data_IF_599082930055
#
_entry.id   IF_599082930055
#
_cell.length_a   1.000
_cell.length_b   1.000
_cell.length_c   1.000
_cell.angle_alpha   90.00
_cell.angle_beta   90.00
_cell.angle_gamma   90.00
#
_symmetry.space_group_name_H-M   'P 1'
#
loop_
_entity.id
_entity.type
_entity.pdbx_description
1 polymer ?
#
# COMPACT_ATOMS: atom_id res chain seq x y z
N UNK A 1 21.37 -28.91 -15.54
CA UNK A 1 20.74 -28.13 -14.58
C UNK A 1 20.66 -26.75 -14.87
N UNK A 2 19.48 -26.49 -16.05
CA UNK A 2 18.96 -24.71 -16.20
C UNK A 2 18.71 -23.99 -15.34
N UNK A 3 19.05 -22.60 -15.77
CA UNK A 3 18.78 -21.69 -14.63
C UNK A 3 17.62 -20.49 -15.19
N UNK A 4 16.17 -20.95 -14.89
CA UNK A 4 15.25 -19.92 -15.61
C UNK A 4 14.69 -19.28 -14.47
N UNK A 5 14.64 -17.90 -14.78
CA UNK A 5 14.21 -17.07 -14.66
C UNK A 5 12.77 -16.90 -14.46
N UNK A 6 12.10 -16.67 -13.22
CA UNK A 6 9.95 -16.27 -13.75
C UNK A 6 9.83 -15.36 -14.37
N UNK A 7 8.93 -14.85 -14.93
CA UNK A 7 8.25 -14.03 -15.46
C UNK A 7 7.91 -13.07 -14.74
N UNK A 8 7.16 -13.62 -13.51
CA UNK A 8 6.64 -12.86 -12.72
C UNK A 8 7.30 -12.40 -11.13
N UNK A 9 7.90 -13.06 -11.16
CA UNK A 9 8.53 -12.52 -9.77
C UNK A 9 10.08 -12.67 -9.54
N UNK A 10 10.37 -12.36 -10.66
CA UNK A 10 11.99 -13.18 -11.20
C UNK A 10 13.03 -13.62 -10.55
N UNK A 11 12.22 -14.67 -9.84
CA UNK A 11 13.00 -15.70 -8.72
C UNK A 11 13.36 -16.94 -9.96
N UNK A 12 14.80 -16.99 -9.08
CA UNK A 12 16.02 -17.78 -9.94
C UNK A 12 15.75 -19.18 -9.81
N UNK A 13 15.07 -20.05 -10.58
CA UNK A 13 14.27 -21.69 -10.44
C UNK A 13 15.67 -22.33 -11.16
N UNK A 14 15.92 -23.10 -10.21
CA UNK A 14 16.96 -24.64 -11.02
C UNK A 14 15.63 -25.41 -11.18
N UNK A 15 16.01 -25.75 -12.95
CA UNK A 15 15.02 -26.77 -13.38
C UNK A 15 16.01 -27.74 -14.05
N UNK A 16 15.75 -29.04 -14.01
CA UNK A 16 16.80 -30.29 -14.79
C UNK A 16 16.72 -29.90 -16.38
N UNK A 17 17.50 -30.21 -17.14
CA UNK A 17 17.59 -30.10 -18.40
C UNK A 17 16.06 -30.92 -19.27
N UNK A 18 15.80 -32.09 -18.56
CA UNK A 18 14.52 -32.90 -19.28
C UNK A 18 13.25 -32.20 -19.46
N UNK A 19 13.14 -30.86 -18.90
CA UNK A 19 12.49 -30.48 -18.89
C UNK A 19 12.09 -28.70 -19.43
N UNK A 20 12.52 -28.60 -20.34
CA UNK A 20 12.99 -27.67 -21.52
C UNK A 20 11.81 -28.07 -22.44
N UNK A 21 11.04 -26.80 -22.17
CA UNK A 21 9.57 -26.83 -23.50
C UNK A 21 8.12 -26.57 -22.38
N UNK A 22 8.18 -27.76 -21.13
CA UNK A 22 7.36 -27.54 -20.04
C UNK A 22 6.78 -26.39 -19.25
N UNK A 23 5.22 -26.09 -18.99
CA UNK A 23 4.92 -24.93 -18.11
C UNK A 23 4.80 -25.75 -16.78
N UNK A 24 5.48 -25.31 -16.07
CA UNK A 24 5.40 -25.53 -14.29
C UNK A 24 5.20 -24.27 -13.70
N UNK A 25 4.05 -24.67 -12.26
CA UNK A 25 3.97 -23.39 -11.45
C UNK A 25 4.87 -23.43 -10.99
N UNK A 26 5.44 -22.07 -11.02
CA UNK A 26 6.85 -21.47 -9.74
C UNK A 26 6.22 -21.48 -8.28
N UNK A 27 7.31 -22.38 -8.21
CA UNK A 27 6.92 -22.85 -6.05
C UNK A 27 7.04 -21.05 -5.16
N UNK A 28 7.70 -19.88 -5.67
CA UNK A 28 7.65 -19.03 -5.22
C UNK A 28 5.96 -17.96 -5.49
N UNK A 29 5.95 -18.13 -6.50
CA UNK A 29 4.67 -17.34 -6.86
C UNK A 29 3.42 -18.03 -7.51
N UNK A 30 3.70 -19.49 -7.51
CA UNK A 30 2.23 -20.09 -7.48
C UNK A 30 1.89 -20.09 -9.39
N UNK A 31 2.25 -19.03 -10.34
CA UNK A 31 2.20 -18.92 -11.77
C UNK A 31 2.74 -19.66 -12.44
N UNK A 32 2.34 -20.40 -13.63
CA UNK A 32 2.82 -21.11 -14.51
C UNK A 32 4.13 -20.51 -15.47
N UNK A 33 4.83 -20.82 -15.15
CA UNK A 33 6.53 -20.34 -15.87
C UNK A 33 6.61 -21.46 -17.38
N UNK A 34 6.86 -21.19 -18.02
CA UNK A 34 7.37 -21.63 -19.03
C UNK A 34 8.75 -21.75 -18.97
N UNK A 35 9.45 -23.00 -18.97
CA UNK A 35 11.07 -23.37 -18.98
C UNK A 35 11.34 -23.45 -20.71
N UNK A 36 11.86 -21.93 -20.49
CA UNK A 36 13.07 -21.37 -21.82
C UNK A 36 14.40 -22.14 -21.36
N UNK A 37 15.36 -21.94 -22.03
CA UNK A 37 17.13 -22.11 -21.95
C UNK A 37 17.42 -21.01 -22.13
N UNK A 38 17.90 -20.38 -21.17
CA UNK A 38 18.01 -18.90 -21.50
C UNK A 38 19.44 -18.76 -21.93
N UNK A 39 19.18 -17.51 -23.29
CA UNK A 39 19.86 -17.45 -24.17
C UNK A 39 20.54 -16.29 -23.59
N UNK A 40 21.78 -16.61 -22.89
CA UNK A 40 23.49 -15.78 -22.53
C UNK A 40 23.76 -15.45 -24.21
N UNK A 41 23.81 -13.90 -24.76
CA UNK A 41 24.31 -13.13 -25.16
C UNK A 41 24.96 -13.29 -26.56
N UNK A 42 24.70 -12.33 -27.66
CA UNK A 42 25.28 -11.63 -28.63
C UNK A 42 25.35 -10.17 -28.19
N UNK A 43 26.12 -9.66 -29.10
CA UNK A 43 26.86 -8.22 -28.76
C UNK A 43 26.23 -7.02 -29.60
N UNK A 44 26.42 -5.33 -28.74
CA UNK A 44 26.39 -4.46 -29.21
C UNK A 44 27.37 -4.37 -30.46
N UNK A 45 26.84 -3.65 -31.96
CA UNK A 45 27.59 -2.87 -32.65
C UNK A 45 28.01 -1.34 -32.37
N UNK A 46 28.76 -0.79 -32.53
CA UNK A 46 28.72 0.17 -31.94
C UNK A 46 28.93 1.50 -33.23
N UNK A 47 29.05 2.21 -33.66
CA UNK A 47 28.85 3.17 -34.29
C UNK A 47 29.41 3.28 -35.68
N UNK A 48 29.41 3.56 -36.83
CA UNK A 48 29.24 4.37 -37.80
C UNK A 48 28.55 5.27 -38.83
N UNK A 49 29.17 6.60 -38.87
CA UNK A 49 28.53 7.66 -39.37
C UNK A 49 28.70 7.32 -40.93
N UNK A 50 27.81 8.20 -41.86
CA UNK A 50 28.03 8.74 -42.93
C UNK A 50 26.32 8.80 -43.72
N UNK A 51 25.96 10.45 -43.46
CA UNK A 51 25.68 11.28 -44.16
C UNK A 51 24.20 11.03 -45.42
N UNK A 52 23.28 11.73 -45.19
CA UNK A 52 22.82 13.00 -46.03
C UNK A 52 21.39 12.15 -47.00
N UNK A 53 20.17 12.37 -47.19
CA UNK A 53 19.74 13.61 -47.32
C UNK A 53 18.26 14.06 -47.30
N UNK A 54 17.84 15.25 -47.31
CA UNK A 54 16.28 15.58 -47.45
C UNK A 54 15.19 14.41 -46.97
N UNK A 55 14.39 14.78 -45.64
CA UNK A 55 13.41 15.47 -45.64
C UNK A 55 12.00 14.98 -45.70
N UNK A 56 10.91 15.51 -45.37
CA UNK A 56 10.22 15.17 -44.34
C UNK A 56 8.76 14.45 -44.50
N UNK A 57 8.04 14.35 -43.06
CA UNK A 57 6.66 14.55 -42.89
C UNK A 57 6.49 12.52 -42.65
N UNK A 58 6.75 12.20 -41.33
CA UNK A 58 5.66 11.72 -40.87
C UNK A 58 5.72 11.33 -39.63
N UNK A 59 5.13 11.80 -38.60
CA UNK A 59 5.13 11.85 -37.33
C UNK A 59 4.82 10.12 -37.03
N UNK A 60 5.43 9.03 -36.62
CA UNK A 60 5.22 8.46 -35.56
C UNK A 60 3.99 8.43 -34.80
N UNK A 61 2.67 7.82 -34.43
CA UNK A 61 1.65 8.22 -33.06
C UNK A 61 2.37 7.87 -32.07
N UNK A 62 2.59 9.12 -31.37
CA UNK A 62 2.83 9.09 -30.08
C UNK A 62 1.86 8.07 -29.34
N UNK A 63 2.55 6.96 -28.99
CA UNK A 63 1.93 6.38 -27.97
C UNK A 63 1.35 6.77 -26.89
N UNK A 64 0.21 7.59 -26.57
CA UNK A 64 -0.43 8.07 -25.24
C UNK A 64 -0.85 7.17 -24.85
N UNK A 65 -0.04 6.83 -24.57
CA UNK A 65 -0.36 5.85 -23.07
C UNK A 65 -0.67 6.55 -21.86
N UNK A 66 -1.89 6.80 -21.92
CA UNK A 66 -2.46 7.58 -20.63
C UNK A 66 -1.79 6.66 -19.59
N UNK A 67 -1.32 7.65 -18.64
CA UNK A 67 -1.32 7.14 -17.40
C UNK A 67 -2.12 6.09 -17.03
N UNK A 68 -1.86 4.65 -17.05
CA UNK A 68 -2.30 3.67 -16.34
C UNK A 68 -2.15 4.31 -14.70
N UNK A 69 -3.35 4.10 -13.68
CA UNK A 69 -3.56 4.48 -12.42
C UNK A 69 -2.75 4.08 -11.82
N UNK A 70 -1.38 4.95 -12.20
CA UNK A 70 -0.01 4.11 -11.07
C UNK A 70 -0.39 3.58 -9.22
N UNK A 71 -1.18 3.10 -8.79
CA UNK A 71 -1.44 2.78 -7.51
C UNK A 71 -1.01 3.70 -6.56
N UNK A 72 -1.78 4.83 -6.15
CA UNK A 72 -1.84 6.35 -5.63
C UNK A 72 -1.62 5.85 -4.40
N UNK A 73 -0.22 5.77 -4.24
CA UNK A 73 0.41 5.29 -3.00
C UNK A 73 0.73 6.81 -2.16
N UNK A 74 0.16 6.35 -0.85
CA UNK A 74 -0.41 7.73 0.15
C UNK A 74 1.16 8.50 0.39
N UNK A 75 1.86 9.39 -0.09
CA UNK A 75 2.83 9.59 -0.32
C UNK A 75 3.21 10.72 0.66
N UNK A 76 2.14 11.23 1.58
CA UNK A 76 2.59 12.13 2.82
C UNK A 76 1.27 11.89 3.68
N UNK A 77 0.70 12.15 5.21
CA UNK A 77 -0.27 12.43 6.00
C UNK A 77 -0.61 13.87 5.78
N UNK A 78 -2.20 13.64 4.73
CA UNK A 78 -2.67 14.94 5.11
C UNK A 78 -3.36 15.50 6.25
N UNK A 79 -3.19 16.86 6.57
CA UNK A 79 -3.81 17.29 7.91
C UNK A 79 -4.75 17.56 8.41
N UNK A 80 -5.53 17.23 6.94
CA UNK A 80 -7.11 17.27 6.93
C UNK A 80 -7.86 16.19 7.08
N UNK A 81 -6.96 14.60 7.25
CA UNK A 81 -7.42 13.28 7.84
C UNK A 81 -6.85 13.08 9.20
N UNK A 82 -7.53 11.71 9.38
CA UNK A 82 -7.39 11.17 11.32
C UNK A 82 -6.88 9.86 10.18
N UNK A 83 -5.59 8.79 11.11
CA UNK A 83 -5.33 8.09 10.76
C UNK A 83 -4.75 6.83 12.01
N UNK A 84 -5.32 5.81 11.25
CA UNK A 84 -5.37 5.11 12.68
C UNK A 84 -4.27 3.84 12.10
N UNK A 85 -3.72 2.91 12.69
CA UNK A 85 -2.88 1.95 12.58
C UNK A 85 -3.51 0.71 13.23
N UNK A 86 -3.93 -0.44 13.13
CA UNK A 86 -4.36 -1.60 13.37
C UNK A 86 -3.39 -2.49 13.09
N UNK A 87 -3.39 -3.76 13.92
CA UNK A 87 -2.96 -5.03 14.06
C UNK A 87 -4.44 -6.15 14.15
N UNK A 88 -4.07 -7.46 13.86
CA UNK A 88 -5.09 -8.13 13.27
C UNK A 88 -6.20 -7.63 13.97
N UNK A 89 -6.02 -7.15 15.53
CA UNK A 89 -7.57 -7.46 16.96
C UNK A 89 -7.73 -6.06 17.32
N UNK A 90 -7.12 -4.67 16.64
CA UNK A 90 -7.01 -3.85 17.55
C UNK A 90 -6.90 -2.52 16.66
N UNK A 91 -6.43 -1.08 17.26
CA UNK A 91 -6.08 -0.38 16.62
C UNK A 91 -4.99 -0.19 18.45
N UNK A 92 -3.61 0.07 17.32
CA UNK A 92 -2.19 0.29 18.00
C UNK A 92 -1.61 1.66 17.79
N UNK A 93 -2.04 2.54 17.13
CA UNK A 93 -1.70 3.65 17.00
C UNK A 93 -2.65 4.75 16.38
N UNK A 94 -2.40 5.88 16.50
CA UNK A 94 -3.18 6.61 15.91
C UNK A 94 -2.36 8.48 15.65
N UNK A 95 -2.68 8.99 14.69
CA UNK A 95 -2.22 10.39 14.06
C UNK A 95 -3.38 11.29 14.01
N UNK A 96 -2.82 12.22 13.80
CA UNK A 96 -4.26 13.93 13.86
C UNK A 96 -3.43 14.72 13.48
N UNK A 97 -3.64 15.90 13.38
CA UNK A 97 -2.11 17.08 13.04
C UNK A 97 -2.81 18.22 14.02
N UNK A 98 -2.57 17.70 15.51
CA UNK A 98 -2.11 18.29 16.87
C UNK A 98 -0.87 18.37 17.36
N UNK A 99 0.06 18.45 16.46
CA UNK A 99 1.02 18.77 16.76
C UNK A 99 1.83 17.40 17.80
N UNK A 100 0.97 16.55 18.19
CA UNK A 100 1.60 15.23 18.84
C UNK A 100 2.35 14.26 18.29
N UNK A 101 2.22 14.22 16.81
CA UNK A 101 2.48 13.70 16.23
C UNK A 101 2.27 12.17 16.09
N UNK A 102 2.43 11.14 15.91
CA UNK A 102 1.98 9.86 15.89
C UNK A 102 1.80 9.02 18.11
N UNK A 103 0.47 8.81 17.65
CA UNK A 103 0.43 8.34 19.54
C UNK A 103 0.16 6.40 19.32
N UNK A 104 0.98 5.99 20.25
CA UNK A 104 0.51 4.34 20.17
C UNK A 104 -0.07 4.02 21.54
N UNK A 105 -0.74 3.11 21.55
CA UNK A 105 -1.48 2.22 22.65
C UNK A 105 -0.43 1.91 23.45
N UNK A 106 -0.73 1.94 24.55
CA UNK A 106 -0.31 1.41 26.13
C UNK A 106 -0.88 1.19 26.90
N UNK A 107 -0.63 0.34 27.77
CA UNK A 107 -1.49 -0.05 28.87
C UNK A 107 -2.64 0.57 29.65
N UNK A 108 -2.56 1.98 29.60
CA UNK A 108 -2.62 3.35 30.01
C UNK A 108 -3.60 4.53 28.88
N UNK A 109 -3.56 3.91 27.74
CA UNK A 109 -4.69 4.77 26.95
C UNK A 109 -2.94 5.07 25.69
N UNK A 110 -3.04 5.91 24.97
CA UNK A 110 -2.51 6.50 23.98
C UNK A 110 -1.20 7.29 24.40
N UNK A 111 0.10 6.91 24.23
CA UNK A 111 1.27 8.02 24.22
C UNK A 111 2.16 8.31 23.01
N UNK A 112 2.71 9.09 23.36
CA UNK A 112 3.65 9.72 22.18
C UNK A 112 4.58 8.37 21.59
N UNK A 113 4.47 8.24 20.23
CA UNK A 113 5.05 7.02 19.91
C UNK A 113 6.98 7.07 20.13
N UNK A 114 7.25 8.88 19.51
CA UNK A 114 8.52 9.18 19.70
C UNK A 114 9.10 9.10 21.03
N UNK A 115 8.68 9.52 21.85
CA UNK A 115 8.73 8.87 23.62
C UNK A 115 8.83 7.34 24.45
N UNK A 116 8.03 6.56 23.54
CA UNK A 116 7.71 5.75 24.11
C UNK A 116 8.49 4.58 22.70
N UNK A 117 9.22 4.69 22.21
CA UNK A 117 9.69 3.55 21.06
C UNK A 117 10.22 1.63 21.65
N UNK A 118 10.48 1.66 22.97
CA UNK A 118 9.75 0.39 23.10
C UNK A 118 8.51 -0.17 23.26
N UNK A 119 7.21 0.98 22.73
CA UNK A 119 6.48 -0.25 22.89
C UNK A 119 6.08 -0.03 21.56
N UNK A 120 6.43 0.19 20.60
CA UNK A 120 6.20 -0.01 19.17
C UNK A 120 6.60 -1.36 18.87
N UNK A 121 5.97 -2.03 17.75
CA UNK A 121 5.72 -3.37 17.59
C UNK A 121 6.91 -3.15 16.37
N UNK A 122 8.09 -4.34 16.31
CA UNK A 122 8.76 -4.20 15.43
C UNK A 122 8.71 -4.75 13.94
N UNK A 123 7.69 -6.13 14.21
CA UNK A 123 6.84 -6.96 13.28
C UNK A 123 5.39 -7.00 13.10
N UNK A 124 5.05 -7.46 12.60
CA UNK A 124 3.10 -7.65 12.60
C UNK A 124 2.69 -7.40 11.10
N UNK A 125 1.18 -8.21 10.78
CA UNK A 125 0.84 -7.52 9.95
C UNK A 125 -0.61 -6.65 10.21
N UNK A 126 -0.10 -5.61 9.91
CA UNK A 126 -0.44 -4.02 10.41
C UNK A 126 -1.09 -3.37 9.27
N UNK A 127 -2.47 -2.70 9.40
CA UNK A 127 -3.17 -1.60 7.91
C UNK A 127 -3.09 -0.44 8.09
N UNK A 128 -2.76 0.92 7.76
CA UNK A 128 -2.94 1.91 7.71
C UNK A 128 -4.34 2.26 7.44
N UNK A 129 -5.35 3.03 8.18
CA UNK A 129 -6.56 3.41 7.67
C UNK A 129 -6.50 5.14 7.64
N UNK A 130 -6.44 5.44 6.52
CA UNK A 130 -6.54 7.13 6.23
C UNK A 130 -8.46 7.18 6.74
N UNK A 131 -8.47 7.94 7.41
CA UNK A 131 -10.14 8.75 7.55
C UNK A 131 -10.09 9.83 6.43
N UNK A 132 -10.86 10.04 5.73
CA UNK A 132 -10.40 11.14 5.00
C UNK A 132 -12.05 11.91 5.33
N UNK A 133 -11.60 13.19 6.44
CA UNK A 133 -12.13 14.27 6.72
C UNK A 133 -12.57 15.17 5.67
N UNK A 134 -14.07 15.98 5.41
CA UNK A 134 -14.06 16.82 5.11
C UNK A 134 -14.24 17.89 6.20
N UNK A 135 -14.13 19.21 6.17
CA UNK A 135 -14.10 20.37 6.75
C UNK A 135 -14.43 21.11 6.37
N UNK A 136 -15.97 21.38 6.12
CA UNK A 136 -16.84 22.05 5.26
C UNK A 136 -17.53 23.49 6.13
N UNK A 137 -18.33 24.04 5.96
CA UNK A 137 -18.49 25.16 6.27
C UNK A 137 -18.99 25.20 7.93
N UNK A 138 -18.61 24.36 8.62
CA UNK A 138 -18.99 24.87 10.30
C UNK A 138 -18.54 23.22 11.14
N UNK A 139 -18.83 22.07 9.80
CA UNK A 139 -19.07 20.67 10.70
C UNK A 139 -18.03 20.02 9.81
N UNK A 140 -16.85 19.16 10.68
CA UNK A 140 -16.11 18.11 10.19
C UNK A 140 -17.24 16.76 10.25
N UNK A 141 -16.77 16.78 8.82
CA UNK A 141 -17.40 15.21 8.60
C UNK A 141 -16.66 14.17 8.04
N UNK A 142 -17.29 12.56 8.19
CA UNK A 142 -16.48 11.46 7.38
C UNK A 142 -16.77 11.02 6.15
N UNK A 143 -15.89 11.34 5.11
CA UNK A 143 -16.34 11.35 3.66
C UNK A 143 -16.04 9.97 3.34
N UNK A 144 -14.72 9.24 4.01
CA UNK A 144 -14.26 8.39 3.34
C UNK A 144 -13.65 7.15 4.19
N UNK A 145 -12.96 6.16 4.12
CA UNK A 145 -11.72 5.54 4.75
C UNK A 145 -11.03 4.76 3.32
N UNK A 146 -10.05 5.09 3.33
CA UNK A 146 -9.14 4.23 2.96
C UNK A 146 -7.94 3.39 3.38
N UNK A 147 -7.35 1.81 3.10
CA UNK A 147 -6.78 0.63 3.89
C UNK A 147 -5.76 0.88 2.96
N UNK A 148 -4.51 0.85 3.45
CA UNK A 148 -2.93 0.40 3.19
C UNK A 148 -2.22 -0.94 3.90
N UNK A 149 -2.02 -2.06 2.86
CA UNK A 149 -1.13 -2.57 3.49
C UNK A 149 0.35 -1.81 3.82
N UNK A 150 0.64 -2.25 5.35
CA UNK A 150 2.06 -1.89 5.71
C UNK A 150 3.19 -3.24 5.34
N UNK A 151 4.14 -2.77 5.41
CA UNK A 151 4.85 -3.91 5.37
C UNK A 151 5.46 -4.76 6.78
N UNK A 152 5.47 -5.84 6.99
CA UNK A 152 5.39 -7.02 7.39
C UNK A 152 6.54 -6.55 8.65
N UNK A 153 7.54 -6.02 8.29
CA UNK A 153 8.79 -5.70 9.42
C UNK A 153 9.11 -4.17 9.11
N UNK A 154 9.48 -3.81 10.32
CA UNK A 154 10.42 -2.86 10.75
C UNK A 154 8.99 -0.86 10.49
N UNK A 155 7.52 -1.61 9.79
CA UNK A 155 6.77 -0.63 9.03
C UNK A 155 6.58 0.85 9.94
N UNK A 156 6.60 0.19 11.52
CA UNK A 156 6.29 1.04 12.05
C UNK A 156 7.14 1.81 13.50
N UNK A 157 8.42 1.28 12.93
CA UNK A 157 9.74 1.74 13.80
C UNK A 157 9.99 3.53 12.83
N UNK A 158 9.22 3.67 12.04
CA UNK A 158 9.05 5.20 11.60
C UNK A 158 8.49 6.43 12.39
N UNK A 159 7.05 5.76 13.65
CA UNK A 159 6.53 6.34 13.69
C UNK A 159 7.18 6.80 14.53
N UNK A 160 8.47 6.69 15.70
CA UNK A 160 9.14 7.47 16.64
C UNK A 160 9.98 8.36 16.07
N UNK A 161 10.14 8.62 14.86
CA UNK A 161 11.17 9.63 14.03
C UNK A 161 10.41 10.58 13.51
N UNK A 162 9.07 10.70 12.89
CA UNK A 162 8.56 11.53 11.83
C UNK A 162 7.30 10.71 11.78
N UNK A 163 6.00 12.14 11.20
CA UNK A 163 4.92 11.44 10.93
C UNK A 163 4.41 11.22 9.68
N UNK A 164 5.77 11.38 8.66
CA UNK A 164 5.56 10.79 7.11
C UNK A 164 6.08 9.59 7.11
N UNK A 165 7.37 8.87 7.81
CA UNK A 165 7.97 7.65 7.71
C UNK A 165 7.32 6.60 7.41
N UNK A 166 5.91 6.44 8.50
CA UNK A 166 4.97 5.25 7.82
C UNK A 166 4.63 4.98 6.50
N UNK A 167 4.39 5.55 5.77
CA UNK A 167 3.86 6.03 4.40
C UNK A 167 4.89 5.47 3.27
N UNK A 168 6.39 5.25 3.35
CA UNK A 168 6.94 4.71 3.30
C UNK A 168 7.09 3.12 3.25
N UNK A 169 6.21 2.74 3.94
CA UNK A 169 6.56 0.89 4.71
C UNK A 169 5.00 0.51 3.37
N UNK A 170 4.51 1.71 3.47
CA UNK A 170 3.40 1.05 2.25
C UNK A 170 3.46 0.23 1.57
N UNK A 171 2.73 -1.25 1.27
CA UNK A 171 3.34 -2.13 0.37
C UNK A 171 2.40 -2.08 -0.54
N UNK A 172 1.36 -1.27 -0.52
CA UNK A 172 0.03 -1.59 -1.70
C UNK A 172 -1.19 -1.30 -0.71
N UNK A 173 -2.36 -1.58 -1.91
CA UNK A 173 -3.75 -1.29 -0.87
C UNK A 173 -3.96 -2.36 -0.22
N UNK A 174 -4.67 -2.10 0.83
CA UNK A 174 -5.02 -2.95 2.03
C UNK A 174 -6.28 -3.27 2.30
N UNK A 175 -6.86 -4.34 3.30
CA UNK A 175 -8.14 -4.40 3.09
C UNK A 175 -8.25 -4.70 5.34
N UNK A 176 -9.64 -4.51 5.82
CA UNK A 176 -9.93 -4.87 6.74
C UNK A 176 -10.35 -5.80 7.11
N UNK A 177 -9.97 -6.68 8.35
CA UNK A 177 -10.57 -8.05 8.44
C UNK A 177 -11.59 -7.76 9.16
N UNK A 178 -12.71 -8.61 9.81
CA UNK A 178 -13.80 -8.20 10.54
C UNK A 178 -13.75 -7.65 11.83
N UNK A 179 -12.60 -7.93 12.75
CA UNK A 179 -11.88 -7.87 14.24
C UNK A 179 -11.36 -6.55 14.03
N UNK A 180 -10.64 -6.01 12.50
CA UNK A 180 -10.16 -4.80 12.77
C UNK A 180 -11.46 -3.53 12.36
N UNK A 181 -12.48 -4.39 11.43
CA UNK A 181 -13.42 -2.85 11.17
C UNK A 181 -14.03 -2.76 12.54
N UNK A 182 -14.57 -3.57 13.17
CA UNK A 182 -15.18 -3.97 14.53
C UNK A 182 -14.54 -2.56 15.53
N UNK A 183 -12.86 -2.99 15.50
CA UNK A 183 -11.51 -2.18 16.49
C UNK A 183 -11.93 -0.45 15.95
N UNK A 184 -11.95 -0.23 14.58
CA UNK A 184 -12.21 0.85 13.70
C UNK A 184 -13.27 1.91 13.85
N UNK A 185 -14.32 0.95 14.02
CA UNK A 185 -15.86 1.45 14.00
C UNK A 185 -15.90 1.91 15.99
N UNK A 186 -15.72 1.11 16.47
CA UNK A 186 -15.38 1.24 18.29
C UNK A 186 -14.70 2.62 18.96
N UNK A 187 -13.20 2.49 18.09
CA UNK A 187 -12.55 3.64 18.03
C UNK A 187 -13.34 4.91 17.49
N UNK A 188 -13.87 5.46 16.26
CA UNK A 188 -14.49 6.00 16.00
C UNK A 188 -16.09 6.37 16.59
N UNK A 189 -16.14 5.81 17.23
CA UNK A 189 -17.85 6.05 17.72
C UNK A 189 -17.20 6.45 19.16
N UNK A 190 -15.97 6.32 19.78
CA UNK A 190 -15.89 6.71 21.12
C UNK A 190 -15.01 8.28 20.90
N UNK A 191 -14.12 8.44 19.67
CA UNK A 191 -14.00 9.72 19.61
C UNK A 191 -15.19 10.70 18.64
N UNK A 192 -15.46 10.45 17.94
CA UNK A 192 -16.59 11.53 17.52
C UNK A 192 -17.94 11.54 17.65
N UNK A 193 -18.15 12.52 18.41
CA UNK A 193 -19.64 12.98 17.72
C UNK A 193 -20.45 12.45 16.53
N UNK A 194 -22.21 12.20 16.83
CA UNK A 194 -22.99 11.19 15.66
C UNK A 194 -22.98 12.41 14.52
N UNK A 195 -23.02 13.58 14.60
CA UNK A 195 -23.13 14.39 13.53
C UNK A 195 -21.67 14.20 12.77
N UNK A 196 -20.91 13.97 12.91
CA UNK A 196 -19.31 13.53 12.23
C UNK A 196 -19.74 12.42 10.94
N UNK A 197 -20.74 11.81 11.71
CA UNK A 197 -21.44 10.65 10.78
C UNK A 197 -22.58 10.62 9.51
N UNK A 198 -23.02 11.87 9.39
CA UNK A 198 -24.38 11.89 8.93
C UNK A 198 -24.34 11.87 7.97
N UNK A 199 -23.12 11.69 6.92
CA UNK A 199 -22.94 11.62 5.30
C UNK A 199 -22.14 10.42 5.27
N UNK A 200 -21.54 9.72 6.53
CA UNK A 200 -20.34 8.59 6.58
C UNK A 200 -21.49 7.10 6.44
N UNK A 201 -22.45 7.32 5.25
CA UNK A 201 -23.06 6.03 5.38
C UNK A 201 -22.64 5.02 4.66
N UNK A 202 -21.59 4.81 3.72
CA UNK A 202 -21.07 4.17 3.01
C UNK A 202 -19.56 3.25 4.06
N UNK A 203 -19.17 4.01 4.75
CA UNK A 203 -18.36 3.99 5.76
C UNK A 203 -18.64 3.14 6.63
N UNK A 204 -19.73 3.37 7.07
CA UNK A 204 -20.76 2.62 8.36
C UNK A 204 -20.91 1.20 7.44
N UNK A 205 -21.46 1.33 6.51
CA UNK A 205 -22.24 -0.13 5.55
C UNK A 205 -20.30 -1.14 5.76
N UNK A 206 -19.50 -0.43 5.29
CA UNK A 206 -18.17 -0.75 4.90
C UNK A 206 -17.83 -1.63 6.29
N UNK A 207 -17.62 -0.75 7.60
CA UNK A 207 -16.94 -1.13 8.50
C UNK A 207 -17.87 -2.32 9.37
N UNK A 208 -19.15 -2.32 8.81
CA UNK A 208 -20.24 -3.16 9.44
C UNK A 208 -20.90 -4.66 8.78
N UNK A 209 -20.50 -4.34 7.52
CA UNK A 209 -20.09 -5.68 6.39
C UNK A 209 -19.31 -6.50 6.32
N UNK A 210 -19.10 -7.72 6.02
CA UNK A 210 -18.43 -8.85 5.48
C UNK A 210 -17.45 -9.13 4.52
N UNK A 211 -17.43 -7.29 4.09
CA UNK A 211 -16.63 -7.37 2.98
C UNK A 211 -14.95 -6.94 3.37
N UNK A 212 -13.73 -8.42 2.81
CA UNK A 212 -12.51 -7.93 3.36
C UNK A 212 -11.24 -8.44 1.82
N UNK A 213 -12.18 -7.56 1.03
CA UNK A 213 -11.49 -7.42 -0.26
C UNK A 213 -11.53 -6.14 -0.81
N UNK A 214 -12.49 -5.33 -0.31
CA UNK A 214 -12.12 -3.76 -0.61
C UNK A 214 -11.18 -3.03 -0.18
N UNK A 215 -10.41 -2.06 -0.59
CA UNK A 215 -9.45 -1.02 0.06
C UNK A 215 -10.06 0.17 0.81
N UNK A 216 -11.18 0.25 0.80
CA UNK A 216 -12.09 1.50 1.60
C UNK A 216 -13.42 1.89 0.92
N UNK A 217 -13.65 2.85 1.44
CA UNK A 217 -15.17 2.89 1.37
C UNK A 217 -15.24 4.10 1.25
N UNK A 218 -16.29 5.36 0.36
CA UNK A 218 -16.39 6.70 0.57
C UNK A 218 -15.10 7.26 -0.52
N UNK A 219 -15.76 8.34 -1.25
CA UNK A 219 -14.66 9.11 -2.19
C UNK A 219 -14.57 10.67 -1.57
#
# INVERSE_FOLDING_TARGET
MIRVICPHCSAKLNAKDELLGQSRNCPRCGNLVVIRPGDETAPPPAPTNSSATADPRSSPPEPSGAPTPTSEGLARLSRSHFYLICDPSRIIATWENNGQGWRIRTEHGFASAARNPEKIPGQGDFKLVELRMDHGSGEMQLRGLRVYQLARRWALNALGRGDDGVCKSITGPGSLLRLQKNAVRAHLQERFMREVWGNAAEVLDYLSNDDYHSPGAGQ
#
